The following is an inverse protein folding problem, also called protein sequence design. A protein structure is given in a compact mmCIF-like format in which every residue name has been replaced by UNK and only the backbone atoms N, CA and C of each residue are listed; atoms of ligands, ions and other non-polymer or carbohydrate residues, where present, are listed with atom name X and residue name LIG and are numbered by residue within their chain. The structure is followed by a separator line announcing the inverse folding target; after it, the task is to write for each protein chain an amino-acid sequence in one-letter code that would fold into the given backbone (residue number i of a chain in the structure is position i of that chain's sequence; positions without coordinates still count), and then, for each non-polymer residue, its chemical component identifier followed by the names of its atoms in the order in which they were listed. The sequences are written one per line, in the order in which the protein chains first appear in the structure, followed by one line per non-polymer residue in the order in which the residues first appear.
data_IF_172880944610
#
_entry.id   IF_172880944610
#
_cell.length_a   1.000
_cell.length_b   1.000
_cell.length_c   1.000
_cell.angle_alpha   90.00
_cell.angle_beta   90.00
_cell.angle_gamma   90.00
#
_symmetry.space_group_name_H-M   'P 1'
#
loop_
_entity.id
_entity.type
_entity.pdbx_description
1 polymer ?
#
# COMPACT_ATOMS: atom_id res chain seq x y z
N UNK A 1 -17.58 -19.23 -4.81
CA UNK A 1 -18.03 -19.73 -6.14
C UNK A 1 -18.28 -21.10 -5.86
N UNK A 2 -17.13 -22.56 -5.48
CA UNK A 2 -17.18 -23.67 -5.44
C UNK A 2 -18.16 -24.06 -4.47
N UNK A 3 -18.42 -23.16 -3.11
CA UNK A 3 -19.89 -23.19 -2.16
C UNK A 3 -21.12 -22.81 -2.50
N UNK A 4 -21.20 -22.52 -3.49
CA UNK A 4 -22.42 -22.09 -4.60
C UNK A 4 -22.64 -20.55 -3.63
N UNK A 5 -22.16 -20.17 -2.40
CA UNK A 5 -22.39 -18.82 -1.74
C UNK A 5 -22.52 -17.56 -2.25
N UNK A 6 -21.53 -17.55 -3.83
CA UNK A 6 -21.09 -16.16 -4.69
C UNK A 6 -21.27 -16.84 -5.95
N UNK A 7 -22.22 -16.46 -6.14
CA UNK A 7 -22.80 -16.41 -7.50
C UNK A 7 -21.65 -16.03 -9.06
N UNK A 8 -21.12 -17.48 -9.88
CA UNK A 8 -19.76 -17.31 -10.48
C UNK A 8 -19.68 -16.11 -11.17
N UNK A 9 -20.95 -15.77 -12.35
CA UNK A 9 -20.83 -14.73 -12.99
C UNK A 9 -20.55 -12.78 -12.33
N UNK A 10 -20.81 -13.25 -10.85
CA UNK A 10 -20.44 -11.98 -10.10
C UNK A 10 -19.07 -11.37 -10.22
N UNK A 11 -18.55 -12.50 -10.33
CA UNK A 11 -16.51 -12.42 -10.37
C UNK A 11 -16.03 -12.45 -11.90
N UNK A 12 -16.76 -13.24 -12.98
CA UNK A 12 -15.96 -13.40 -14.38
C UNK A 12 -16.78 -12.13 -14.78
N UNK A 13 -17.88 -11.64 -14.56
CA UNK A 13 -18.13 -10.55 -15.38
C UNK A 13 -17.86 -9.01 -15.06
N UNK A 14 -17.16 -9.28 -13.73
CA UNK A 14 -16.56 -7.78 -13.02
C UNK A 14 -15.40 -7.09 -14.04
N UNK A 15 -15.63 -6.14 -14.43
CA UNK A 15 -14.56 -4.73 -15.40
C UNK A 15 -13.12 -5.41 -14.42
N UNK A 16 -12.71 -5.35 -13.15
CA UNK A 16 -11.66 -5.39 -12.67
C UNK A 16 -11.24 -7.31 -12.54
N UNK A 17 -12.07 -8.52 -12.78
CA UNK A 17 -11.15 -9.08 -12.96
C UNK A 17 -10.45 -9.53 -13.79
N UNK A 18 -9.11 -10.04 -13.40
CA UNK A 18 -7.62 -10.15 -14.30
C UNK A 18 -7.62 -11.99 -14.80
N UNK A 19 -8.37 -12.20 -15.90
CA UNK A 19 -8.27 -13.63 -16.29
C UNK A 19 -6.92 -13.82 -16.42
N UNK A 20 -6.15 -13.31 -16.73
CA UNK A 20 -4.83 -13.12 -16.69
C UNK A 20 -4.02 -13.94 -15.51
N UNK A 21 -3.87 -13.89 -14.55
CA UNK A 21 -4.07 -13.78 -13.06
C UNK A 21 -4.46 -15.68 -12.60
N UNK A 22 -5.33 -16.35 -13.42
CA UNK A 22 -6.33 -17.23 -13.18
C UNK A 22 -5.10 -18.35 -12.95
N UNK A 23 -4.55 -19.25 -12.12
CA UNK A 23 -3.93 -20.06 -11.74
C UNK A 23 -2.48 -19.69 -11.53
N UNK A 24 -2.16 -17.95 -11.62
CA UNK A 24 -0.77 -18.10 -11.19
C UNK A 24 -1.06 -18.38 -9.37
N UNK A 25 0.32 -17.79 -8.68
CA UNK A 25 0.71 -17.86 -7.86
C UNK A 25 1.76 -16.65 -7.25
N UNK A 26 1.47 -15.63 -6.59
CA UNK A 26 2.71 -14.90 -6.14
C UNK A 26 3.48 -14.98 -5.32
N UNK A 27 4.94 -14.99 -5.17
CA UNK A 27 5.91 -15.33 -4.25
C UNK A 27 5.07 -15.70 -3.00
N UNK A 28 5.26 -16.70 -2.25
CA UNK A 28 5.04 -16.86 -1.12
C UNK A 28 3.42 -17.11 -0.58
N UNK A 29 2.96 -17.30 -1.45
CA UNK A 29 1.05 -17.28 -1.98
C UNK A 29 0.61 -15.86 -1.07
N UNK A 30 1.36 -14.76 -1.47
CA UNK A 30 1.03 -13.55 -0.91
C UNK A 30 0.56 -12.35 -1.66
N UNK A 31 -1.19 -12.59 -1.45
CA UNK A 31 -2.03 -12.17 -2.50
C UNK A 31 -2.37 -10.37 -2.32
N UNK A 32 -1.93 -9.87 -0.91
CA UNK A 32 -2.38 -8.61 -0.61
C UNK A 32 -1.36 -8.09 0.54
N UNK A 33 -0.45 -7.58 0.40
CA UNK A 33 0.53 -6.85 0.95
C UNK A 33 -0.05 -6.17 2.53
N UNK A 34 -0.98 -5.29 2.02
CA UNK A 34 -1.68 -3.89 2.70
C UNK A 34 -3.09 -3.91 2.87
N UNK A 35 -4.22 -4.28 3.40
CA UNK A 35 -5.42 -4.27 3.16
C UNK A 35 -6.18 -3.20 4.35
N UNK A 36 -7.16 -2.39 3.73
CA UNK A 36 -7.51 -1.50 4.64
C UNK A 36 -9.31 -1.87 4.97
N UNK A 37 -9.36 -2.75 6.26
CA UNK A 37 -10.47 -3.28 6.67
C UNK A 37 -11.25 -2.35 7.24
N UNK A 38 -12.42 -2.50 6.66
CA UNK A 38 -13.71 -1.64 7.35
C UNK A 38 -14.70 -1.92 8.34
N UNK A 39 -14.74 -1.78 9.45
CA UNK A 39 -15.19 -2.56 10.81
C UNK A 39 -16.50 -1.85 11.06
N UNK A 40 -17.09 -2.30 11.33
CA UNK A 40 -18.63 -1.93 11.92
C UNK A 40 -18.82 -2.24 13.14
N UNK A 41 -18.91 -1.62 14.28
CA UNK A 41 -19.02 -1.73 16.35
C UNK A 41 -20.47 -2.69 15.90
N UNK A 42 -20.69 -3.73 16.21
CA UNK A 42 -22.25 -4.02 16.48
C UNK A 42 -22.64 -4.06 18.10
N UNK A 43 -21.29 -3.52 19.38
CA UNK A 43 -22.34 -3.76 20.11
C UNK A 43 -21.01 -3.85 21.09
N UNK A 44 -20.61 -4.04 22.76
CA UNK A 44 -19.60 -3.78 23.39
C UNK A 44 -18.69 -4.36 23.14
N UNK A 45 -18.69 -5.66 22.51
CA UNK A 45 -17.04 -6.62 22.00
C UNK A 45 -17.26 -7.33 20.41
N UNK A 46 -18.23 -6.50 20.25
CA UNK A 46 -18.82 -6.95 18.40
C UNK A 46 -18.34 -6.48 17.65
N UNK A 47 -17.63 -6.85 16.49
CA UNK A 47 -17.48 -6.13 15.47
C UNK A 47 -17.60 -6.86 14.15
N UNK A 48 -18.13 -6.29 12.72
CA UNK A 48 -18.13 -7.17 12.21
C UNK A 48 -17.12 -6.76 10.80
N UNK A 49 -16.72 -7.38 10.12
CA UNK A 49 -16.29 -6.39 8.65
C UNK A 49 -17.39 -6.23 7.68
N UNK A 50 -16.90 -4.94 7.36
CA UNK A 50 -17.69 -4.78 6.14
C UNK A 50 -17.37 -4.93 4.57
N UNK A 51 -16.47 -4.08 4.55
CA UNK A 51 -15.46 -4.51 3.60
C UNK A 51 -13.83 -4.72 3.12
N UNK A 52 -13.21 -5.17 2.69
CA UNK A 52 -11.51 -4.98 2.33
C UNK A 52 -11.10 -4.21 1.54
N UNK A 53 -10.47 -3.31 1.39
CA UNK A 53 -9.95 -2.66 0.62
C UNK A 53 -8.48 -3.23 0.46
N UNK A 54 -8.31 -3.54 -1.04
CA UNK A 54 -6.99 -4.36 -1.13
C UNK A 54 -6.31 -3.83 -2.24
N UNK A 55 -6.70 -2.67 -3.02
CA UNK A 55 -6.23 -2.13 -4.13
C UNK A 55 -5.16 -0.99 -3.42
N UNK A 56 -5.56 0.57 -2.62
CA UNK A 56 -4.40 1.65 -2.75
C UNK A 56 -5.30 1.83 -1.20
N UNK A 57 -5.43 1.03 0.30
CA UNK A 57 -6.11 1.71 1.12
C UNK A 57 -5.49 2.71 1.52
N UNK A 58 -6.21 3.80 2.19
CA UNK A 58 -5.50 5.25 2.75
C UNK A 58 -5.96 5.41 3.95
N UNK A 59 -5.60 6.18 4.64
CA UNK A 59 -5.89 7.13 6.21
C UNK A 59 -4.93 7.03 7.04
N UNK A 60 -4.09 5.70 7.08
CA UNK A 60 -3.23 4.79 8.11
C UNK A 60 -2.51 6.53 9.09
N UNK A 61 -2.24 7.36 7.86
CA UNK A 61 -1.26 8.70 7.95
C UNK A 61 -2.12 9.53 9.19
N UNK A 62 -3.37 9.41 9.05
CA UNK A 62 -4.56 10.36 9.81
C UNK A 62 -4.25 9.53 11.39
N UNK A 63 -4.64 7.55 11.37
CA UNK A 63 -4.46 6.90 11.99
C UNK A 63 -3.42 7.59 13.28
N UNK A 64 -2.25 7.34 12.61
CA UNK A 64 -1.01 8.08 13.43
C UNK A 64 -0.59 9.14 13.93
N UNK A 65 -1.19 9.80 13.22
CA UNK A 65 -1.17 11.58 13.99
C UNK A 65 -2.32 11.62 14.60
N UNK A 66 -3.61 11.22 14.29
CA UNK A 66 -4.55 11.34 15.60
C UNK A 66 -4.30 10.77 16.89
N UNK A 67 -4.08 9.28 17.04
CA UNK A 67 -2.43 8.68 17.66
C UNK A 67 -2.09 9.70 18.77
N UNK A 68 -0.27 9.99 18.12
CA UNK A 68 0.20 11.04 18.59
C UNK A 68 -0.61 12.41 19.06
N UNK A 69 -1.71 12.83 18.75
CA UNK A 69 -2.15 14.38 19.14
C UNK A 69 -3.08 13.48 20.31
N UNK A 70 -3.25 12.62 20.55
CA UNK A 70 -4.50 12.13 21.71
C UNK A 70 -2.93 11.38 22.76
N UNK A 71 -2.18 11.19 22.50
CA UNK A 71 -1.35 10.83 23.54
C UNK A 71 -0.65 12.66 23.92
N UNK A 72 -0.67 13.37 23.24
CA UNK A 72 -0.20 15.11 23.85
C UNK A 72 -1.92 15.81 24.80
N UNK A 73 -2.52 15.22 24.45
CA UNK A 73 -3.77 15.84 24.62
C UNK A 73 -4.42 15.22 25.89
N UNK A 74 -4.19 14.00 25.96
CA UNK A 74 -5.03 13.34 27.12
C UNK A 74 -4.16 12.35 27.69
N UNK A 75 -2.61 12.43 27.95
CA UNK A 75 -1.62 11.96 28.45
C UNK A 75 -2.44 10.78 29.86
N UNK A 76 -3.13 11.40 30.75
CA UNK A 76 -3.91 10.32 31.65
C UNK A 76 -4.54 9.52 31.70
N UNK A 77 -5.45 9.69 30.27
CA UNK A 77 -6.31 8.93 29.70
C UNK A 77 -5.36 7.17 28.93
N UNK A 78 -4.10 7.57 28.77
CA UNK A 78 -3.29 6.68 28.46
C UNK A 78 -1.93 6.35 29.64
N UNK A 79 -2.14 6.60 30.38
CA UNK A 79 -1.87 5.98 32.14
C UNK A 79 -2.66 5.33 32.56
N UNK A 80 -4.00 5.45 32.54
CA UNK A 80 -5.18 4.97 33.07
C UNK A 80 -5.05 3.75 32.06
N UNK A 81 -5.14 3.71 30.65
CA UNK A 81 -5.89 2.53 30.25
C UNK A 81 -4.35 1.81 29.44
N UNK A 82 -4.79 0.78 28.83
CA UNK A 82 -3.60 0.13 28.25
C UNK A 82 -3.94 -0.03 27.13
N UNK A 83 -3.95 0.95 26.26
CA UNK A 83 -3.76 0.61 24.71
C UNK A 83 -2.67 0.66 24.12
N UNK A 84 -3.18 -0.31 23.34
CA UNK A 84 -1.93 -1.08 22.05
C UNK A 84 -1.12 0.17 21.72
N UNK A 85 0.45 -0.16 21.36
CA UNK A 85 0.84 0.69 19.97
C UNK A 85 0.51 1.01 18.83
N UNK A 86 0.76 1.95 18.15
CA UNK A 86 0.36 1.64 16.60
C UNK A 86 1.47 1.64 15.79
N UNK A 87 2.70 2.38 16.56
CA UNK A 87 3.78 3.35 15.85
C UNK A 87 4.65 2.15 15.12
N UNK A 88 4.92 0.77 15.47
CA UNK A 88 5.35 0.08 14.38
C UNK A 88 4.52 -0.34 13.59
N UNK A 89 3.44 0.36 12.99
CA UNK A 89 3.61 0.61 11.81
C UNK A 89 4.07 0.51 10.49
N UNK A 90 4.89 1.76 10.48
CA UNK A 90 5.92 2.29 9.61
C UNK A 90 7.15 1.28 9.52
N UNK A 91 7.47 0.55 10.87
CA UNK A 91 8.37 -0.40 10.67
C UNK A 91 7.84 -1.99 9.47
N UNK A 92 6.62 -2.16 9.83
CA UNK A 92 5.93 -3.24 9.70
C UNK A 92 6.22 -2.97 7.63
N UNK A 93 5.34 -1.92 7.80
CA UNK A 93 5.41 -1.45 6.44
C UNK A 93 7.08 -1.79 5.83
N UNK A 94 7.69 -1.15 6.08
CA UNK A 94 9.20 -1.23 5.67
C UNK A 94 9.62 -2.82 5.14
N UNK A 95 9.35 -3.23 6.68
CA UNK A 95 9.60 -4.91 6.38
C UNK A 95 8.79 -5.70 5.52
N UNK A 96 7.87 -5.56 5.25
CA UNK A 96 6.70 -6.09 4.11
C UNK A 96 7.37 -5.57 2.74
N UNK A 97 7.39 -4.65 2.26
CA UNK A 97 8.32 -3.74 1.44
C UNK A 97 9.72 -4.60 0.82
N UNK A 98 10.26 -4.87 2.16
CA UNK A 98 11.74 -5.24 1.70
C UNK A 98 11.76 -6.60 1.38
N UNK A 99 10.74 -7.35 2.22
CA UNK A 99 10.53 -8.99 1.40
C UNK A 99 10.19 -9.12 0.72
N UNK A 100 9.25 -8.03 0.06
CA UNK A 100 8.68 -8.10 -1.43
C UNK A 100 10.17 -7.83 -2.37
N UNK A 101 11.25 -7.65 -2.23
CA UNK A 101 12.47 -7.22 -3.18
C UNK A 101 12.77 -8.96 -3.84
N UNK A 102 13.00 -8.62 -5.69
CA UNK A 102 13.54 -9.75 -6.13
C UNK A 102 14.93 -10.11 -5.36
N UNK A 103 14.91 -11.09 -5.52
CA UNK A 103 16.46 -12.13 -5.06
C UNK A 103 17.77 -11.32 -5.28
N UNK A 104 17.78 -10.60 -6.30
CA UNK A 104 19.11 -9.60 -7.32
C UNK A 104 19.00 -8.19 -6.65
N UNK A 105 18.08 -8.04 -5.34
CA UNK A 105 18.48 -6.60 -5.41
C UNK A 105 19.15 -6.54 -3.97
N UNK A 106 19.85 -7.52 -3.15
CA UNK A 106 20.28 -7.66 -2.11
C UNK A 106 19.70 -7.32 -1.01
N UNK A 107 20.79 -6.70 -0.07
CA UNK A 107 20.59 -6.68 1.96
C UNK A 107 19.61 -5.91 1.70
N UNK A 108 19.82 -4.55 0.96
CA UNK A 108 19.26 -3.17 1.23
C UNK A 108 18.74 -2.45 -0.10
N UNK A 109 17.57 -3.34 -0.80
CA UNK A 109 16.63 -2.82 -1.89
C UNK A 109 15.98 -1.66 -1.44
N UNK A 110 16.33 -1.07 -2.84
CA UNK A 110 16.11 0.39 -3.38
C UNK A 110 14.65 0.50 -3.30
N UNK A 111 13.88 1.07 -2.07
CA UNK A 111 12.45 1.41 -2.67
C UNK A 111 11.75 2.64 -2.60
N UNK A 112 10.85 2.73 -3.46
CA UNK A 112 10.16 4.22 -3.43
C UNK A 112 8.63 4.19 -3.58
N UNK A 113 8.10 5.83 -3.03
CA UNK A 113 6.53 5.16 -3.16
C UNK A 113 6.60 5.87 -4.80
N UNK A 114 5.65 5.65 -5.11
CA UNK A 114 5.25 6.26 -6.45
C UNK A 114 3.77 7.19 -6.23
N UNK A 115 3.58 8.05 -6.34
CA UNK A 115 2.93 8.63 -6.19
C UNK A 115 2.48 9.67 -7.08
N UNK A 116 1.03 10.04 -7.78
CA UNK A 116 -0.05 10.66 -8.62
C UNK A 116 0.28 11.90 -8.74
N UNK A 117 1.12 12.74 -7.19
CA UNK A 117 1.66 13.94 -7.42
C UNK A 117 0.59 14.77 -6.40
N UNK A 118 1.11 16.28 -6.56
CA UNK A 118 0.61 16.82 -5.24
C UNK A 118 -1.41 17.61 -5.44
N UNK A 119 -1.74 17.37 -7.18
CA UNK A 119 -3.24 17.13 -7.07
C UNK A 119 -4.10 15.78 -6.76
N UNK A 120 -3.22 14.65 -5.96
CA UNK A 120 -3.87 13.69 -5.31
C UNK A 120 -4.66 14.29 -4.47
N UNK A 121 -6.01 13.87 -3.85
CA UNK A 121 -6.32 13.95 -2.56
C UNK A 121 -5.64 12.97 -1.33
N UNK A 122 -5.16 12.33 -1.63
CA UNK A 122 -4.24 11.35 -0.40
C UNK A 122 -2.32 11.61 -0.80
N UNK A 123 -2.25 12.54 -1.24
CA UNK A 123 -1.16 13.16 -1.86
C UNK A 123 -0.12 13.26 0.12
N UNK A 124 -1.01 14.31 0.87
CA UNK A 124 -0.60 13.99 2.22
C UNK A 124 0.05 12.59 2.64
N UNK A 125 -0.72 11.92 2.57
CA UNK A 125 -0.61 10.27 2.88
C UNK A 125 0.84 9.80 2.57
N UNK A 126 0.30 9.58 1.17
CA UNK A 126 1.99 9.63 0.28
C UNK A 126 2.93 10.30 0.67
N UNK A 127 3.04 11.64 1.06
CA UNK A 127 4.45 11.76 1.13
C UNK A 127 4.78 11.64 2.93
N UNK A 128 3.94 11.78 3.73
CA UNK A 128 3.72 10.90 5.21
C UNK A 128 4.56 10.05 5.36
N UNK A 129 4.09 8.63 4.57
CA UNK A 129 4.34 7.53 4.52
C UNK A 129 5.85 7.50 4.05
N UNK A 130 6.15 8.12 2.67
CA UNK A 130 7.71 8.16 2.47
C UNK A 130 8.64 8.43 3.36
N UNK A 131 8.05 9.78 4.35
CA UNK A 131 8.93 10.27 5.47
C UNK A 131 8.85 9.42 6.44
N UNK A 132 8.24 9.04 6.62
CA UNK A 132 7.95 7.76 7.71
C UNK A 132 8.73 6.17 7.78
N UNK A 133 9.29 6.10 6.32
CA UNK A 133 10.08 4.77 5.93
C UNK A 133 11.28 4.74 5.60
N UNK A 134 11.72 6.49 5.66
CA UNK A 134 12.89 6.90 5.01
C UNK A 134 13.03 6.71 3.20
N UNK A 135 12.00 6.63 2.75
CA UNK A 135 12.18 6.35 1.14
C UNK A 135 11.90 7.23 0.34
N UNK A 136 12.15 7.30 -1.11
CA UNK A 136 12.08 8.23 -2.01
C UNK A 136 10.37 8.35 -2.34
N UNK A 137 10.04 9.34 -2.34
CA UNK A 137 8.35 9.90 -3.14
C UNK A 137 8.87 10.03 -4.15
N UNK A 138 8.53 9.69 -5.28
CA UNK A 138 8.51 9.69 -6.74
C UNK A 138 7.38 9.64 -7.51
N UNK A 139 7.27 10.77 -8.42
CA UNK A 139 6.06 10.79 -9.69
C UNK A 139 6.05 9.85 -10.59
N UNK A 140 5.65 9.97 -11.33
CA UNK A 140 5.89 9.03 -13.15
C UNK A 140 6.92 9.73 -13.55
N UNK A 141 7.38 11.15 -13.21
CA UNK A 141 8.14 11.54 -14.41
C UNK A 141 9.55 11.50 -14.15
N UNK A 142 10.20 11.53 -12.58
CA UNK A 142 11.14 10.35 -11.99
C UNK A 142 11.62 9.17 -12.20
N UNK A 143 11.05 8.36 -12.90
CA UNK A 143 10.57 7.10 -13.40
C UNK A 143 11.06 7.08 -14.69
N UNK A 144 12.10 5.85 -15.26
CA UNK A 144 12.27 5.02 -16.60
C UNK A 144 12.92 4.02 -16.47
N UNK A 145 12.05 3.46 -17.44
CA UNK A 145 12.80 1.81 -17.62
C UNK A 145 14.14 2.09 -18.59
N UNK A 146 14.94 1.06 -18.77
CA UNK A 146 16.15 1.21 -19.45
C UNK A 146 16.58 -0.55 -18.96
N UNK A 147 16.49 -1.65 -19.92
CA UNK A 147 16.58 -2.85 -20.17
C UNK A 147 16.22 -3.39 -19.57
N UNK A 148 14.74 -3.50 -19.48
CA UNK A 148 13.69 -4.32 -18.82
C UNK A 148 14.17 -3.42 -17.14
N UNK A 149 14.85 -2.74 -16.45
CA UNK A 149 15.12 -2.63 -15.11
C UNK A 149 14.55 -1.20 -14.85
N UNK A 150 14.06 -0.73 -13.81
CA UNK A 150 13.56 0.49 -13.55
C UNK A 150 14.21 1.17 -12.83
N UNK A 151 14.84 2.85 -12.91
CA UNK A 151 15.62 3.30 -12.27
C UNK A 151 14.80 4.67 -12.20
N UNK A 152 15.30 5.48 -11.06
CA UNK A 152 15.19 6.74 -10.31
C UNK A 152 16.05 8.15 -10.83
N UNK A 153 15.70 9.04 -11.29
CA UNK A 153 16.14 10.16 -11.60
C UNK A 153 16.44 10.61 -10.40
N UNK A 154 18.24 11.02 -9.80
CA UNK A 154 18.47 11.55 -8.62
C UNK A 154 19.88 12.87 -9.47
N UNK A 155 20.03 13.66 -8.55
CA UNK A 155 21.04 14.52 -8.86
C UNK A 155 22.48 13.74 -8.96
N UNK A 156 22.38 12.44 -8.71
CA UNK A 156 23.87 11.60 -8.97
C UNK A 156 24.04 10.49 -9.91
N UNK A 157 22.58 10.58 -10.61
CA UNK A 157 22.45 9.95 -11.67
C UNK A 157 21.38 9.22 -11.49
N UNK A 158 21.05 8.40 -12.82
CA UNK A 158 19.97 6.91 -12.32
C UNK A 158 20.67 6.45 -11.03
N UNK A 159 19.42 5.85 -10.38
CA UNK A 159 19.34 4.76 -9.25
C UNK A 159 18.43 4.15 -9.61
N UNK A 160 19.07 2.58 -9.49
CA UNK A 160 17.94 1.35 -10.03
C UNK A 160 16.73 1.44 -8.85
N UNK A 161 15.70 0.99 -8.72
CA UNK A 161 14.34 0.72 -8.22
C UNK A 161 14.63 -0.34 -7.74
N UNK A 162 14.18 -0.90 -7.01
CA UNK A 162 13.93 -2.61 -7.09
C UNK A 162 12.43 -2.91 -6.21
N UNK A 163 12.44 -2.04 -5.56
CA UNK A 163 10.61 -2.31 -5.04
C UNK A 163 10.17 -0.69 -5.32
N UNK A 164 8.65 -0.71 -5.53
CA UNK A 164 7.71 0.28 -6.04
C UNK A 164 6.49 0.16 -5.07
N UNK A 165 6.31 0.64 -3.85
CA UNK A 165 5.29 0.81 -3.01
C UNK A 165 4.09 2.03 -4.28
N UNK A 166 3.55 1.26 -4.85
CA UNK A 166 2.41 2.38 -5.52
C UNK A 166 1.33 2.95 -5.02
N UNK A 167 0.74 4.11 -4.97
CA UNK A 167 -0.15 4.64 -4.93
C UNK A 167 -1.05 5.61 -5.60
N UNK A 168 -0.82 4.84 -6.56
CA UNK A 168 -1.68 5.28 -8.38
C UNK A 168 -2.36 4.37 -8.35
N UNK A 169 -3.27 4.35 -9.70
CA UNK A 169 -4.34 3.22 -10.05
C UNK A 169 -3.87 2.96 -10.92
N UNK A 170 -4.19 1.27 -11.43
CA UNK A 170 -3.81 0.61 -12.24
C UNK A 170 -4.10 1.03 -13.43
N UNK A 171 -4.92 1.68 -13.81
CA UNK A 171 -5.74 2.43 -15.17
C UNK A 171 -4.66 3.75 -15.27
N UNK A 172 -3.78 4.05 -14.10
CA UNK A 172 -2.55 4.98 -14.98
C UNK A 172 -1.21 4.40 -14.78
N UNK A 173 -1.21 3.46 -14.88
CA UNK A 173 0.14 2.53 -14.94
C UNK A 173 0.19 1.60 -15.83
N UNK A 174 -1.12 0.57 -16.60
CA UNK A 174 -1.44 -0.19 -17.82
C UNK A 174 -1.00 0.48 -18.66
N UNK A 175 -0.10 0.20 -19.81
CA UNK A 175 0.14 0.64 -21.04
C UNK A 175 -0.86 0.47 -22.15
N UNK A 176 -2.05 -0.83 -21.72
CA UNK A 176 -2.84 -0.84 -22.63
C UNK A 176 -4.48 -0.13 -22.41
N UNK A 177 -4.61 0.14 -21.01
CA UNK A 177 -5.71 0.95 -20.90
C UNK A 177 -5.08 2.60 -21.59
N UNK A 178 -4.09 3.26 -21.30
CA UNK A 178 -3.25 4.30 -22.18
C UNK A 178 -3.34 4.62 -24.05
N UNK A 179 -2.95 3.28 -24.21
CA UNK A 179 -2.59 3.24 -25.73
C UNK A 179 -3.42 2.67 -26.31
N UNK A 180 -5.28 3.62 -26.09
CA UNK A 180 -6.17 3.33 -26.95
C UNK A 180 -5.95 4.03 -28.20
#
# INVERSE_FOLDING_TARGET
IKAGIVPAELIFTNPHYRPEMQGRRPPGDIWTHICGVDLVRTGEDGFVVLEDNCRTPSGVSYMLENREMMMRLFPDLFAEHRIRPVETYTDMLLASLRASAPEHAGADPNIVVLTPGPFNSAYYEHSFLADKLGVELVEGGDLFVNDDIVFMRTTEGPKRVDVIYRRIDDDFLDPTVFRK
#
